data_IF_698806146826
#
_entry.id   IF_698806146826
#
_cell.length_a   1.000
_cell.length_b   1.000
_cell.length_c   1.000
_cell.angle_alpha   90.00
_cell.angle_beta   90.00
_cell.angle_gamma   90.00
#
_symmetry.space_group_name_H-M   'P 1'
#
loop_
_entity.id
_entity.type
_entity.pdbx_description
1 polymer ?
#
# COMPACT_ATOMS: atom_id res chain seq x y z
N UNK A 1 21.54 -2.00 36.66
CA UNK A 1 22.15 -1.61 35.53
C UNK A 1 20.50 -1.25 35.09
N UNK A 2 20.17 -0.15 34.18
CA UNK A 2 19.01 0.51 33.98
C UNK A 2 18.05 -0.33 32.95
N UNK A 3 16.64 -0.56 33.32
CA UNK A 3 16.00 -0.41 32.26
C UNK A 3 15.83 0.67 31.45
N UNK A 4 15.87 0.82 30.34
CA UNK A 4 16.29 1.50 29.81
C UNK A 4 14.53 2.03 29.16
N UNK A 5 13.70 3.22 29.41
CA UNK A 5 12.66 3.26 28.93
C UNK A 5 12.24 2.95 27.86
N UNK A 6 11.51 2.49 27.13
CA UNK A 6 10.91 2.79 26.03
C UNK A 6 11.10 3.89 25.52
N UNK A 7 11.91 3.27 23.77
CA UNK A 7 11.81 4.40 22.50
C UNK A 7 10.70 4.49 22.15
N UNK A 8 9.86 5.27 22.57
CA UNK A 8 8.25 5.86 21.98
C UNK A 8 8.88 6.67 20.76
N UNK A 9 8.96 5.73 19.60
CA UNK A 9 8.81 6.35 18.18
C UNK A 9 8.46 7.54 18.09
N UNK A 10 8.64 8.73 18.37
CA UNK A 10 8.81 10.17 18.21
C UNK A 10 7.62 10.46 16.93
N UNK A 11 6.19 9.82 16.82
CA UNK A 11 5.75 9.82 15.52
C UNK A 11 5.32 11.21 15.35
N UNK A 12 6.31 11.58 13.82
CA UNK A 12 5.89 12.70 13.48
C UNK A 12 4.63 12.78 12.68
N UNK A 13 3.45 13.41 13.78
CA UNK A 13 2.06 13.43 12.84
C UNK A 13 1.74 14.65 12.11
N UNK A 14 2.94 16.23 12.11
CA UNK A 14 2.81 16.81 10.36
C UNK A 14 3.48 15.80 9.81
N UNK A 15 4.96 15.11 9.65
CA UNK A 15 5.01 13.89 8.54
C UNK A 15 4.21 13.07 7.82
N UNK A 16 3.48 12.33 8.75
CA UNK A 16 2.41 11.66 8.34
C UNK A 16 1.02 11.59 7.73
N UNK A 17 0.98 13.19 7.76
CA UNK A 17 -0.32 14.08 6.91
C UNK A 17 0.23 14.80 6.21
N UNK A 18 1.35 15.51 6.17
CA UNK A 18 1.99 15.85 4.19
C UNK A 18 2.06 14.25 3.94
N UNK A 19 2.46 13.22 4.58
CA UNK A 19 3.09 12.44 3.75
C UNK A 19 1.43 11.43 2.91
N UNK A 20 0.66 11.30 4.07
CA UNK A 20 -0.72 11.15 3.30
C UNK A 20 -1.23 12.02 2.09
N UNK A 21 -0.96 13.33 1.99
CA UNK A 21 -1.19 14.55 1.49
C UNK A 21 -0.77 14.40 0.21
N UNK A 22 0.54 14.40 0.13
CA UNK A 22 1.66 14.26 -0.90
C UNK A 22 0.89 12.17 -1.57
N UNK A 23 0.69 11.57 -0.81
CA UNK A 23 0.35 9.79 -1.78
C UNK A 23 -0.62 10.24 -1.99
N UNK A 24 -1.87 10.88 -1.49
CA UNK A 24 -3.53 11.11 -2.26
C UNK A 24 -3.58 12.04 -3.32
N UNK A 25 -2.36 12.95 -3.20
CA UNK A 25 -2.46 13.59 -4.81
C UNK A 25 -1.72 13.23 -5.75
N UNK A 26 -0.55 12.09 -5.62
CA UNK A 26 -0.02 11.15 -7.02
C UNK A 26 -1.08 10.53 -7.11
N UNK A 27 -1.85 9.77 -6.22
CA UNK A 27 -2.68 8.45 -6.83
C UNK A 27 -4.36 8.95 -7.35
N UNK A 28 -4.77 10.32 -6.82
CA UNK A 28 -5.43 10.56 -7.70
C UNK A 28 -4.89 11.26 -9.33
N UNK A 29 -3.59 11.53 -9.24
CA UNK A 29 -2.57 11.80 -10.52
C UNK A 29 -3.21 10.89 -11.73
N UNK A 30 -2.66 9.89 -11.20
CA UNK A 30 -1.66 8.72 -11.68
C UNK A 30 -3.44 7.60 -12.28
N UNK A 31 -4.48 8.00 -11.18
CA UNK A 31 -5.79 7.01 -11.17
C UNK A 31 -5.75 5.48 -10.99
N UNK A 32 -4.55 4.94 -10.77
CA UNK A 32 -4.17 4.05 -10.36
C UNK A 32 -4.46 2.71 -9.18
N UNK A 33 -4.98 3.22 -8.40
CA UNK A 33 -5.34 3.53 -6.94
C UNK A 33 -3.59 3.07 -5.98
N UNK A 34 -3.27 3.78 -5.78
CA UNK A 34 -1.59 4.01 -5.39
C UNK A 34 -0.54 2.80 -4.28
N UNK A 35 -2.10 2.30 -3.45
CA UNK A 35 -1.81 1.68 -2.60
C UNK A 35 -0.10 0.44 -2.30
N UNK A 36 0.43 1.39 -3.58
CA UNK A 36 1.49 -0.04 -3.98
C UNK A 36 3.20 1.34 -3.47
N UNK A 37 2.37 2.99 -3.76
CA UNK A 37 3.79 3.62 -3.16
C UNK A 37 3.50 4.28 -1.82
N UNK A 38 2.41 4.30 -0.62
CA UNK A 38 2.34 4.23 0.52
C UNK A 38 3.65 3.26 1.37
N UNK A 39 3.75 1.83 0.70
CA UNK A 39 4.67 1.34 1.42
C UNK A 39 5.65 1.71 1.71
N UNK A 40 7.00 1.62 0.43
CA UNK A 40 7.88 2.74 0.68
C UNK A 40 8.19 3.81 0.60
N UNK A 41 6.80 4.78 0.50
CA UNK A 41 6.73 5.92 1.73
C UNK A 41 7.11 5.70 2.94
N UNK A 42 6.34 5.12 3.28
CA UNK A 42 6.28 5.11 5.02
C UNK A 42 7.42 4.23 5.26
N UNK A 43 8.22 3.44 4.77
CA UNK A 43 9.53 2.46 4.75
C UNK A 43 10.66 3.73 4.83
N UNK A 44 10.41 4.00 3.81
CA UNK A 44 11.42 5.58 3.45
C UNK A 44 11.41 6.44 4.74
N UNK A 45 10.57 7.13 5.40
CA UNK A 45 9.98 8.44 5.57
C UNK A 45 10.06 7.83 6.99
N UNK A 46 9.30 6.87 7.63
CA UNK A 46 9.35 6.75 9.12
C UNK A 46 9.95 5.49 9.95
N UNK A 47 11.21 5.16 8.59
CA UNK A 47 12.04 4.06 9.20
C UNK A 47 11.31 2.67 10.21
N UNK A 48 9.57 2.71 9.95
CA UNK A 48 9.47 1.37 11.00
C UNK A 48 9.90 0.18 10.05
N UNK A 49 9.67 -0.50 10.99
CA UNK A 49 10.20 -2.18 10.65
C UNK A 49 9.20 -2.61 9.73
N UNK A 50 9.86 -3.42 8.75
CA UNK A 50 9.16 -3.94 7.29
C UNK A 50 7.56 -4.22 7.58
N UNK A 51 7.48 -5.05 8.88
CA UNK A 51 5.93 -5.93 9.31
C UNK A 51 5.04 -4.62 9.62
N UNK A 52 5.81 -3.71 10.33
CA UNK A 52 4.54 -2.36 11.15
C UNK A 52 4.39 -1.80 10.31
N UNK A 53 5.19 -1.10 8.85
CA UNK A 53 4.83 -0.28 7.49
C UNK A 53 3.99 -0.93 6.88
N UNK A 54 3.86 -2.31 6.81
CA UNK A 54 2.62 -3.09 6.07
C UNK A 54 1.26 -3.49 6.62
N UNK A 55 1.42 -3.36 8.12
CA UNK A 55 0.49 -3.02 8.82
C UNK A 55 -0.90 -1.79 8.73
N UNK A 56 0.25 -0.25 9.36
CA UNK A 56 -0.01 0.36 9.16
C UNK A 56 -0.69 1.13 7.31
N UNK A 57 -0.06 0.91 6.32
CA UNK A 57 -0.64 0.79 4.97
C UNK A 57 -1.92 0.18 4.63
N UNK A 58 -1.89 -1.11 5.24
CA UNK A 58 -3.33 -1.90 5.37
C UNK A 58 -4.07 -0.84 5.61
N UNK A 59 -4.39 -0.76 7.33
CA UNK A 59 -5.01 0.44 7.70
C UNK A 59 -5.39 1.76 6.71
N UNK A 60 -4.57 2.42 6.26
CA UNK A 60 -4.33 3.34 5.73
C UNK A 60 -5.42 3.19 4.15
N UNK A 61 -4.89 2.09 3.35
CA UNK A 61 -5.73 1.81 1.98
C UNK A 61 -7.25 1.15 2.33
N UNK A 62 -7.41 0.68 3.21
CA UNK A 62 -8.45 0.50 4.21
C UNK A 62 -9.92 1.28 3.90
N UNK A 63 -9.25 2.54 4.79
CA UNK A 63 -9.90 3.74 5.18
C UNK A 63 -10.27 4.46 4.05
N UNK A 64 -8.96 4.48 3.37
CA UNK A 64 -9.35 5.29 1.77
C UNK A 64 -10.05 4.94 0.59
N UNK A 65 -10.07 3.27 1.15
CA UNK A 65 -11.07 2.22 0.04
C UNK A 65 -12.43 2.72 0.76
N UNK A 66 -12.12 2.68 1.97
CA UNK A 66 -14.11 2.77 2.37
C UNK A 66 -14.69 3.93 2.35
N UNK A 67 -13.82 4.84 2.17
CA UNK A 67 -14.10 6.97 2.03
C UNK A 67 -14.78 6.82 0.46
N UNK A 68 -13.97 6.19 -0.43
CA UNK A 68 -13.68 6.24 -1.71
C UNK A 68 -15.38 5.59 -2.28
N UNK A 69 -15.48 3.95 -1.75
CA UNK A 69 -16.85 3.31 -1.85
C UNK A 69 -17.91 3.83 -1.53
N UNK A 70 -18.00 4.67 -0.34
CA UNK A 70 -19.30 5.55 0.38
C UNK A 70 -19.58 6.72 -0.57
N UNK A 71 -18.25 7.23 -1.41
CA UNK A 71 -18.52 8.36 -2.36
C UNK A 71 -19.26 7.83 -3.69
N UNK A 72 -18.71 7.01 -3.98
CA UNK A 72 -18.91 6.32 -5.45
C UNK A 72 -20.70 5.29 -5.01
N UNK A 73 -20.99 4.86 -4.27
CA UNK A 73 -22.19 4.61 -3.39
C UNK A 73 -23.32 5.48 -4.19
N UNK A 74 -23.10 6.51 -4.55
CA UNK A 74 -24.28 7.51 -4.71
C UNK A 74 -24.35 8.31 -6.13
N UNK A 75 -23.54 7.64 -7.20
CA UNK A 75 -23.36 8.31 -8.27
C UNK A 75 -23.80 7.18 -9.17
N UNK A 76 -22.91 6.00 -9.12
CA UNK A 76 -22.41 4.78 -10.21
C UNK A 76 -23.42 3.70 -10.11
N UNK A 77 -24.11 3.28 -11.25
CA UNK A 77 -24.38 2.08 -10.98
C UNK A 77 -23.43 0.93 -10.98
N UNK A 78 -23.13 -0.09 -9.65
CA UNK A 78 -22.29 -0.75 -9.35
C UNK A 78 -22.74 -2.06 -9.81
N UNK A 79 -21.90 -2.23 -10.04
CA UNK A 79 -21.84 -3.99 -10.60
C UNK A 79 -21.57 -5.18 -9.48
N UNK A 80 -22.77 -5.07 -8.39
CA UNK A 80 -22.90 -6.33 -7.43
C UNK A 80 -21.74 -7.73 -7.22
N UNK A 81 -22.55 -7.92 -8.67
CA UNK A 81 -21.84 -9.45 -9.09
C UNK A 81 -19.87 -9.16 -9.04
N UNK A 82 -19.66 -8.27 -9.60
CA UNK A 82 -18.38 -7.87 -9.99
C UNK A 82 -17.81 -7.94 -8.42
N UNK A 83 -18.63 -6.75 -7.93
CA UNK A 83 -17.65 -6.52 -6.58
C UNK A 83 -17.94 -7.70 -5.70
N UNK A 84 -19.02 -8.23 -5.35
CA UNK A 84 -18.70 -9.95 -4.94
C UNK A 84 -17.78 -10.49 -5.27
N UNK A 85 -17.19 -10.95 -6.72
CA UNK A 85 -16.11 -11.66 -7.03
C UNK A 85 -15.09 -11.21 -6.93
N UNK A 86 -15.04 -9.80 -6.65
CA UNK A 86 -13.77 -9.11 -6.78
C UNK A 86 -13.16 -9.23 -4.82
N UNK A 87 -14.18 -8.88 -4.29
CA UNK A 87 -14.17 -9.09 -2.72
C UNK A 87 -13.73 -10.05 -2.22
N UNK A 88 -14.12 -11.50 -2.72
CA UNK A 88 -13.92 -12.86 -2.33
C UNK A 88 -12.47 -13.30 -2.95
N UNK A 89 -12.46 -13.02 -3.92
CA UNK A 89 -11.38 -13.34 -4.45
C UNK A 89 -10.16 -11.95 -3.51
N UNK A 90 -10.40 -11.20 -3.38
CA UNK A 90 -9.19 -10.20 -2.34
C UNK A 90 -9.14 -10.84 -1.05
N UNK A 91 -10.54 -10.95 -0.14
CA UNK A 91 -10.29 -11.55 1.06
C UNK A 91 -9.57 -13.49 1.19
N UNK A 92 -9.72 -13.93 0.10
CA UNK A 92 -9.13 -14.85 0.00
C UNK A 92 -7.70 -15.05 -0.26
N UNK A 93 -7.33 -14.17 -1.36
CA UNK A 93 -5.52 -13.37 -1.23
C UNK A 93 -5.62 -13.10 0.00
N UNK A 94 -5.66 -12.27 0.47
CA UNK A 94 -5.51 -11.56 2.23
C UNK A 94 -4.85 -12.83 3.20
N UNK A 95 -6.34 -13.53 3.14
CA UNK A 95 -5.87 -15.11 4.07
C UNK A 95 -4.90 -15.97 4.36
N UNK A 96 -4.55 -15.81 2.82
CA UNK A 96 -3.23 -16.89 2.15
C UNK A 96 -2.11 -15.76 2.11
N UNK A 97 -1.82 -14.85 1.84
CA UNK A 97 -1.01 -13.84 1.94
C UNK A 97 -0.66 -12.92 3.58
N UNK A 98 -1.53 -13.40 3.79
CA UNK A 98 -1.25 -12.72 5.76
C UNK A 98 -0.74 -14.45 6.03
N UNK A 99 -1.01 -15.52 6.30
CA UNK A 99 -0.32 -16.80 6.39
C UNK A 99 1.01 -17.03 5.84
N UNK A 100 1.10 -16.49 4.68
CA UNK A 100 2.77 -16.79 4.05
C UNK A 100 3.62 -15.89 4.88
N UNK A 101 2.97 -14.90 4.71
CA UNK A 101 3.74 -13.24 5.52
C UNK A 101 4.18 -13.29 6.91
N UNK A 102 3.43 -13.68 7.85
CA UNK A 102 3.95 -14.88 9.04
C UNK A 102 5.32 -15.86 8.67
N UNK A 103 5.42 -16.27 8.45
CA UNK A 103 6.24 -17.43 8.02
C UNK A 103 7.55 -17.01 7.24
N UNK A 104 7.72 -15.86 6.89
CA UNK A 104 8.83 -15.12 6.30
C UNK A 104 9.52 -14.03 7.41
N UNK A 105 10.92 -13.89 7.34
CA UNK A 105 11.33 -12.80 8.03
C UNK A 105 11.23 -11.70 6.94
N UNK A 106 11.31 -10.41 8.37
CA UNK A 106 11.17 -9.35 7.70
C UNK A 106 11.77 -8.55 6.85
N UNK A 107 13.09 -9.19 6.61
CA UNK A 107 14.33 -9.09 5.75
C UNK A 107 13.92 -9.32 4.29
N UNK A 108 13.69 -10.37 4.35
CA UNK A 108 13.27 -11.38 3.10
C UNK A 108 11.93 -10.81 2.22
N UNK A 109 11.35 -10.14 3.33
CA UNK A 109 10.07 -9.69 3.14
C UNK A 109 10.22 -8.51 1.91
N UNK A 110 10.93 -7.41 2.75
CA UNK A 110 11.34 -6.48 2.11
C UNK A 110 12.46 -6.73 0.83
N UNK A 111 13.12 -7.46 0.90
CA UNK A 111 13.73 -7.85 -0.79
C UNK A 111 12.64 -8.11 -1.50
N UNK A 112 11.93 -9.21 -1.15
CA UNK A 112 10.68 -9.52 -1.77
C UNK A 112 10.00 -8.17 -2.72
N UNK A 113 9.34 -7.54 -1.50
CA UNK A 113 8.71 -6.17 -2.51
C UNK A 113 9.74 -5.42 -3.23
N UNK A 114 11.16 -5.17 -2.75
CA UNK A 114 12.19 -4.59 -3.29
C UNK A 114 12.02 -4.79 -5.39
N UNK A 115 12.70 -6.12 -5.12
CA UNK A 115 11.88 -6.43 -6.19
C UNK A 115 10.84 -6.83 -7.21
N UNK A 116 9.90 -6.79 -6.49
CA UNK A 116 8.88 -6.85 -7.17
C UNK A 116 8.49 -5.50 -7.35
N UNK A 117 8.71 -4.38 -6.99
CA UNK A 117 8.56 -2.91 -7.66
C UNK A 117 9.49 -2.65 -8.73
N UNK A 118 10.58 -3.07 -8.56
CA UNK A 118 11.45 -2.74 -9.66
C UNK A 118 11.33 -3.73 -10.51
N UNK A 119 10.29 -4.80 -10.61
CA UNK A 119 10.17 -5.68 -11.74
C UNK A 119 8.43 -4.67 -12.05
N UNK A 120 7.68 -4.21 -11.65
CA UNK A 120 6.50 -3.52 -12.31
C UNK A 120 7.29 -2.55 -12.60
N UNK A 121 8.21 -1.86 -12.00
CA UNK A 121 8.63 -0.47 -12.76
C UNK A 121 9.12 -0.26 -13.97
N UNK A 122 10.16 -1.38 -13.60
CA UNK A 122 10.92 -1.77 -16.05
C UNK A 122 9.57 -2.40 -16.12
N UNK A 123 8.62 -2.85 -15.99
CA UNK A 123 7.80 -3.16 -16.85
C UNK A 123 6.77 -1.87 -17.70
N UNK A 124 6.11 -1.23 -16.83
CA UNK A 124 6.23 0.18 -16.92
C UNK A 124 7.06 1.08 -17.49
N UNK A 125 8.02 0.76 -17.41
CA UNK A 125 8.91 1.37 -18.31
C UNK A 125 9.26 0.86 -19.97
N UNK A 126 8.71 -0.24 -19.69
CA UNK A 126 9.13 -0.84 -21.60
C UNK A 126 7.52 -0.82 -22.22
N UNK A 127 6.60 -1.12 -21.22
CA UNK A 127 5.35 -0.91 -21.99
C UNK A 127 4.73 0.56 -22.32
N UNK A 128 5.40 1.29 -21.79
CA UNK A 128 5.23 3.23 -22.24
C UNK A 128 6.06 3.07 -23.25
N UNK A 129 7.66 2.58 -22.97
CA UNK A 129 8.54 3.23 -24.07
C UNK A 129 7.97 2.26 -25.20
N UNK A 130 7.54 1.21 -25.45
CA UNK A 130 7.01 0.78 -26.67
C UNK A 130 5.22 0.99 -27.06
N UNK A 131 4.45 1.72 -25.88
CA UNK A 131 3.20 2.74 -26.64
C UNK A 131 3.91 3.66 -27.36
N UNK A 132 5.03 4.90 -27.00
CA UNK A 132 5.73 5.78 -27.45
C UNK A 132 6.22 5.93 -29.03
N UNK A 133 6.22 4.57 -29.52
CA UNK A 133 6.97 4.37 -30.74
C UNK A 133 6.14 3.90 -31.60
N UNK A 134 4.47 3.87 -31.12
CA UNK A 134 3.59 3.48 -32.40
C UNK A 134 2.89 4.51 -32.21
#
# INVERSE_FOLDING_TARGET
IQASPSSATQLNYPLIITLGAMEGFLTGLVGAGGGFLIIPALVLFTQLPMKEAIGTSLLIIAAKSLIGFLGDLSHSEMDWSLLGLLSGIAILGILIGNRLSRKIDGQKLKKGFAWFVLTVGVYILIREGVRSVH
#
